data_IF_706188581830
#
_entry.id   IF_706188581830
#
_cell.length_a   1.000
_cell.length_b   1.000
_cell.length_c   1.000
_cell.angle_alpha   90.00
_cell.angle_beta   90.00
_cell.angle_gamma   90.00
#
_symmetry.space_group_name_H-M   'P 1'
#
loop_
_entity.id
_entity.type
_entity.pdbx_description
1 polymer ?
#
# COMPACT_ATOMS: atom_id res chain seq x y z
N UNK A 1 7.32 -18.31 -9.44
CA UNK A 1 6.56 -17.05 -10.00
C UNK A 1 6.73 -16.67 -11.61
N UNK A 2 6.07 -15.91 -12.41
CA UNK A 2 5.55 -16.04 -13.55
C UNK A 2 6.75 -15.05 -14.48
N UNK A 3 7.68 -14.34 -13.47
CA UNK A 3 8.60 -13.58 -13.77
C UNK A 3 8.33 -11.62 -13.78
N UNK A 4 8.64 -11.35 -14.69
CA UNK A 4 8.50 -9.74 -15.11
C UNK A 4 7.37 -10.39 -16.46
N UNK A 5 6.24 -9.22 -16.54
CA UNK A 5 4.98 -9.42 -17.45
C UNK A 5 4.97 -7.92 -17.85
N UNK A 6 4.59 -7.86 -19.47
CA UNK A 6 4.05 -6.61 -19.47
C UNK A 6 2.97 -5.71 -19.59
N UNK A 7 3.14 -4.52 -18.69
CA UNK A 7 2.07 -4.12 -18.29
C UNK A 7 0.76 -3.78 -18.09
N UNK A 8 0.12 -4.49 -20.06
CA UNK A 8 -0.88 -4.87 -20.85
C UNK A 8 -1.38 -6.46 -20.47
N UNK A 9 -0.60 -7.31 -20.49
CA UNK A 9 -0.92 -8.08 -19.66
C UNK A 9 -1.06 -8.78 -18.22
N UNK A 10 -1.30 -7.58 -17.29
CA UNK A 10 -1.32 -7.90 -16.05
C UNK A 10 -2.84 -7.84 -15.64
N UNK A 11 -3.58 -7.33 -16.83
CA UNK A 11 -5.44 -7.68 -16.12
C UNK A 11 -5.65 -9.03 -15.68
N UNK A 12 -4.81 -9.98 -17.64
CA UNK A 12 -5.43 -11.42 -17.48
C UNK A 12 -5.04 -12.40 -16.21
N UNK A 13 -4.18 -12.17 -15.62
CA UNK A 13 -4.20 -12.29 -14.00
C UNK A 13 -5.23 -12.23 -13.14
N UNK A 14 -5.55 -10.73 -13.15
CA UNK A 14 -6.81 -10.53 -12.44
C UNK A 14 -7.99 -11.07 -12.41
N UNK A 15 -8.05 -11.91 -13.31
CA UNK A 15 -9.56 -12.83 -14.20
C UNK A 15 -9.44 -14.13 -13.42
N UNK A 16 -7.95 -14.70 -13.33
CA UNK A 16 -7.94 -15.83 -12.91
C UNK A 16 -7.41 -16.00 -11.65
N UNK A 17 -7.59 -15.21 -11.27
CA UNK A 17 -7.18 -15.36 -9.74
C UNK A 17 -8.45 -14.77 -8.66
N UNK A 18 -8.59 -15.57 -7.73
CA UNK A 18 -10.07 -15.90 -6.68
C UNK A 18 -9.84 -14.32 -5.87
N UNK A 19 -8.80 -13.60 -5.56
CA UNK A 19 -8.28 -12.69 -4.75
C UNK A 19 -7.15 -12.03 -4.48
N UNK A 20 -7.49 -10.95 -4.86
CA UNK A 20 -5.65 -10.15 -4.98
C UNK A 20 -4.92 -9.45 -3.78
N UNK A 21 -3.89 -10.06 -3.29
CA UNK A 21 -3.43 -9.81 -2.28
C UNK A 21 -2.55 -8.40 -2.28
N UNK A 22 -2.31 -7.43 -1.21
CA UNK A 22 -1.36 -6.39 -0.85
C UNK A 22 -0.90 -6.36 0.32
N UNK A 23 0.21 -6.89 0.44
CA UNK A 23 1.30 -6.90 2.13
C UNK A 23 1.92 -5.73 1.93
N UNK A 24 1.64 -4.48 2.63
CA UNK A 24 2.78 -3.58 2.77
C UNK A 24 3.67 -3.31 3.99
N UNK A 25 4.56 -2.70 4.28
CA UNK A 25 4.94 -2.35 5.83
C UNK A 25 4.26 -1.02 5.97
N UNK A 26 4.13 -0.84 7.46
CA UNK A 26 3.49 0.24 8.13
C UNK A 26 4.75 1.21 7.91
N UNK A 27 4.57 2.01 7.24
CA UNK A 27 5.93 3.32 6.69
C UNK A 27 4.75 4.35 6.43
N UNK A 28 5.61 5.52 6.40
CA UNK A 28 5.08 7.15 5.94
C UNK A 28 4.70 6.92 4.37
N UNK A 29 5.59 6.24 3.28
CA UNK A 29 4.98 6.58 1.94
C UNK A 29 3.92 5.34 1.79
N UNK A 30 3.57 4.26 2.18
CA UNK A 30 2.42 3.29 2.55
C UNK A 30 1.00 4.11 3.38
N UNK A 31 1.54 4.89 4.42
CA UNK A 31 0.84 5.13 5.11
C UNK A 31 -0.24 6.60 4.16
N UNK A 32 0.82 7.53 3.55
CA UNK A 32 0.31 8.47 2.72
C UNK A 32 0.54 8.70 0.66
N UNK A 33 0.56 7.31 0.76
CA UNK A 33 -0.03 6.85 -0.72
C UNK A 33 -0.77 5.94 -1.17
N UNK A 34 -1.02 6.35 -2.52
CA UNK A 34 -2.68 5.87 -3.08
C UNK A 34 -1.69 3.98 -3.26
N UNK A 35 -2.91 3.61 -3.37
CA UNK A 35 -2.79 2.11 -3.91
C UNK A 35 -3.60 2.03 -5.33
N UNK A 36 -2.77 2.07 -6.30
CA UNK A 36 -3.28 2.07 -7.10
C UNK A 36 -3.94 0.48 -7.84
N UNK A 37 -2.91 -0.34 -7.76
CA UNK A 37 -3.46 -1.88 -8.04
C UNK A 37 -4.77 -2.14 -6.91
N UNK A 38 -4.67 -1.67 -6.05
CA UNK A 38 -6.32 -2.49 -4.95
C UNK A 38 -7.28 -1.81 -6.41
N UNK A 39 -7.47 -0.40 -6.79
CA UNK A 39 -8.00 0.15 -7.80
C UNK A 39 -8.52 -0.46 -8.55
N UNK A 40 -7.58 -0.87 -9.23
CA UNK A 40 -7.26 -1.74 -10.94
C UNK A 40 -8.44 -3.34 -10.34
N UNK A 41 -8.27 -3.73 -9.17
CA UNK A 41 -8.54 -4.99 -8.46
C UNK A 41 -10.01 -4.83 -8.45
N UNK A 42 -10.65 -4.00 -7.94
CA UNK A 42 -11.99 -3.26 -7.99
C UNK A 42 -12.54 -3.29 -9.25
N UNK A 43 -11.98 -2.22 -10.22
CA UNK A 43 -12.40 -2.08 -11.43
C UNK A 43 -12.88 -3.66 -12.34
N UNK A 44 -11.54 -4.46 -11.85
CA UNK A 44 -11.77 -5.60 -12.58
C UNK A 44 -12.97 -6.81 -11.57
N UNK A 45 -13.69 -6.25 -10.59
CA UNK A 45 -14.25 -7.20 -9.59
C UNK A 45 -13.27 -8.31 -8.84
N UNK A 46 -12.25 -8.19 -8.90
CA UNK A 46 -11.29 -9.05 -8.11
C UNK A 46 -11.49 -8.47 -6.71
N UNK A 47 -11.24 -9.36 -5.47
CA UNK A 47 -11.46 -9.30 -3.96
C UNK A 47 -10.43 -8.84 -3.76
N UNK A 48 -10.37 -7.90 -3.02
CA UNK A 48 -9.02 -7.49 -2.24
C UNK A 48 -8.82 -7.89 -0.81
N UNK A 49 -7.64 -8.40 -0.35
CA UNK A 49 -7.35 -8.29 0.95
C UNK A 49 -5.96 -7.58 1.55
N UNK A 50 -6.17 -6.66 2.20
CA UNK A 50 -4.49 -5.94 2.27
C UNK A 50 -4.47 -5.45 3.20
N UNK A 51 -3.28 -5.41 4.26
CA UNK A 51 -2.70 -5.10 4.94
C UNK A 51 -3.18 -3.53 5.81
N UNK A 52 -3.47 -3.48 6.70
CA UNK A 52 -4.42 -2.09 6.84
C UNK A 52 -3.68 -1.18 7.55
N UNK A 53 -3.27 0.02 6.65
CA UNK A 53 -1.87 0.80 6.83
C UNK A 53 -2.27 2.28 5.99
N UNK A 54 -3.22 2.46 5.26
CA UNK A 54 -3.32 3.63 4.54
C UNK A 54 -5.06 4.00 4.60
N UNK A 55 -5.72 5.20 4.28
CA UNK A 55 -6.70 5.70 4.18
C UNK A 55 -7.57 4.92 3.21
N UNK A 56 -7.29 4.25 2.20
CA UNK A 56 -8.09 3.21 1.18
C UNK A 56 -8.34 2.00 2.24
N UNK A 57 -7.18 1.30 3.07
CA UNK A 57 -7.85 0.07 3.39
C UNK A 57 -8.53 0.30 4.49
N UNK A 58 -8.89 1.47 5.26
CA UNK A 58 -10.04 1.83 6.27
C UNK A 58 -11.28 2.20 5.52
N UNK A 59 -11.31 2.49 4.63
CA UNK A 59 -12.58 2.91 3.36
C UNK A 59 -12.80 1.09 3.18
N UNK A 60 -11.78 0.34 2.74
CA UNK A 60 -12.40 -1.27 2.49
C UNK A 60 -13.00 -1.64 4.16
N UNK A 61 -12.50 -1.71 5.09
CA UNK A 61 -13.10 -2.20 6.20
C UNK A 61 -14.66 -1.27 6.61
N UNK A 62 -14.42 -0.27 6.14
CA UNK A 62 -16.07 0.85 6.99
C UNK A 62 -17.08 0.11 6.11
N UNK A 63 -17.15 0.29 4.84
CA UNK A 63 -17.50 -0.41 3.43
C UNK A 63 -17.80 -1.62 3.03
N UNK A 64 -17.40 -2.58 3.69
CA UNK A 64 -17.15 -3.80 3.40
C UNK A 64 -16.77 -4.04 1.65
N UNK A 65 -16.03 -3.83 1.49
CA UNK A 65 -15.89 -3.63 0.12
C UNK A 65 -14.60 -4.65 -0.32
N UNK A 66 -14.18 -5.37 0.76
CA UNK A 66 -13.09 -5.93 0.82
C UNK A 66 -12.58 -6.59 2.03
N UNK A 67 -11.13 -6.96 2.14
CA UNK A 67 -11.01 -7.96 3.54
C UNK A 67 -9.54 -7.05 3.77
N UNK A 68 -9.23 -7.07 4.94
CA UNK A 68 -8.02 -6.26 5.97
C UNK A 68 -7.35 -7.12 6.69
N UNK A 69 -5.94 -6.63 6.97
CA UNK A 69 -5.52 -7.66 8.33
C UNK A 69 -4.61 -6.98 8.37
N UNK A 70 -3.82 -6.98 10.22
CA UNK A 70 -3.02 -6.29 10.45
C UNK A 70 -1.56 -6.36 10.27
N UNK A 71 -1.18 -5.71 10.12
CA UNK A 71 -0.12 -5.07 9.30
C UNK A 71 1.12 -5.84 10.16
N UNK A 72 2.35 -6.76 9.70
CA UNK A 72 3.08 -7.83 10.63
C UNK A 72 2.68 -8.75 11.28
N UNK A 73 1.24 -8.99 11.17
CA UNK A 73 0.51 -10.12 11.79
C UNK A 73 0.49 -11.39 10.87
N UNK A 74 1.46 -12.11 11.06
CA UNK A 74 0.99 -13.25 9.71
C UNK A 74 0.02 -14.19 10.39
N UNK A 75 -0.36 -14.36 11.28
CA UNK A 75 -1.56 -15.00 12.08
C UNK A 75 -2.86 -14.41 11.60
N UNK A 76 -3.21 -13.12 11.40
CA UNK A 76 -4.18 -12.76 10.98
C UNK A 76 -4.57 -12.53 9.81
N UNK A 77 -2.95 -12.64 9.09
CA UNK A 77 -2.70 -12.89 7.12
C UNK A 77 -3.62 -14.31 7.26
N UNK A 78 -2.64 -15.15 7.92
CA UNK A 78 -3.05 -16.89 7.34
C UNK A 78 -4.91 -16.87 7.95
N UNK A 79 -5.18 -16.39 9.28
CA UNK A 79 -6.64 -17.11 9.59
C UNK A 79 -7.28 -16.35 8.20
N UNK A 80 -7.45 -14.90 7.65
CA UNK A 80 -8.09 -14.35 6.46
C UNK A 80 -8.01 -15.18 5.62
N UNK A 81 -6.73 -15.47 4.61
CA UNK A 81 -6.42 -16.56 3.30
C UNK A 81 -7.52 -17.67 3.84
N UNK A 82 -7.51 -18.43 4.81
CA UNK A 82 -8.20 -19.93 5.22
C UNK A 82 -9.65 -19.47 5.45
N UNK A 83 -10.23 -18.10 6.16
CA UNK A 83 -11.56 -17.72 5.79
C UNK A 83 -11.89 -17.63 4.30
N UNK A 84 -11.31 -17.03 3.70
CA UNK A 84 -11.06 -16.10 2.26
C UNK A 84 -11.45 -17.65 1.58
N UNK A 85 -10.45 -18.50 1.36
CA UNK A 85 -10.83 -20.25 0.92
C UNK A 85 -12.00 -20.79 0.88
N UNK A 86 -12.76 -20.59 2.15
CA UNK A 86 -13.42 -21.57 2.72
C UNK A 86 -14.89 -20.77 2.39
N UNK A 87 -14.78 -19.75 1.36
CA UNK A 87 -16.00 -18.75 1.83
C UNK A 87 -16.34 -18.33 -0.11
N UNK A 88 -16.30 -18.55 -0.95
CA UNK A 88 -16.38 -18.51 -2.41
C UNK A 88 -17.33 -17.31 -2.87
N UNK A 89 -18.04 -17.51 -1.81
CA UNK A 89 -19.52 -17.20 -2.23
C UNK A 89 -19.93 -15.64 -1.91
N UNK A 90 -19.38 -15.97 -0.51
CA UNK A 90 -19.17 -14.42 0.04
C UNK A 90 -17.98 -13.53 -0.08
N UNK A 91 -16.64 -14.05 -0.59
CA UNK A 91 -15.46 -13.48 -1.78
C UNK A 91 -16.34 -12.97 -2.96
N UNK A 92 -17.30 -13.57 -3.81
CA UNK A 92 -17.21 -12.91 -5.10
C UNK A 92 -18.72 -12.40 -4.85
N UNK A 93 -19.59 -12.22 -3.61
CA UNK A 93 -20.30 -11.13 -3.21
C UNK A 93 -19.56 -9.52 -2.79
N UNK A 94 -18.46 -9.89 -2.23
CA UNK A 94 -17.69 -8.71 -1.46
C UNK A 94 -17.07 -7.80 -2.32
N UNK A 95 -16.42 -8.66 -3.80
CA UNK A 95 -15.74 -8.36 -4.99
C UNK A 95 -16.80 -7.85 -5.62
N UNK A 96 -18.23 -7.90 -5.57
CA UNK A 96 -19.22 -7.63 -6.67
C UNK A 96 -19.34 -6.25 -5.40
N UNK A 97 -19.59 -6.03 -4.78
CA UNK A 97 -19.72 -4.84 -4.02
C UNK A 97 -18.80 -3.71 -4.29
N UNK A 98 -16.79 -4.06 -4.28
CA UNK A 98 -15.98 -3.37 -4.45
C UNK A 98 -15.98 -3.15 -5.24
N UNK A 99 -16.07 -4.11 -6.57
CA UNK A 99 -16.47 -2.73 -8.34
C UNK A 99 -17.63 -1.71 -7.81
N UNK A 100 -18.72 -2.26 -7.30
CA UNK A 100 -19.91 -0.96 -7.78
C UNK A 100 -19.37 -0.10 -7.02
N UNK A 101 -19.02 0.33 -5.68
CA UNK A 101 -18.41 1.18 -4.44
C UNK A 101 -17.03 1.80 -5.52
N UNK A 102 -16.01 1.13 -6.00
CA UNK A 102 -14.87 1.39 -6.99
C UNK A 102 -14.97 2.01 -7.97
N UNK A 103 -16.17 1.91 -8.61
CA UNK A 103 -16.41 2.76 -10.46
C UNK A 103 -17.51 3.78 -9.87
N UNK A 104 -17.66 3.59 -8.45
CA UNK A 104 -18.78 5.06 -8.13
C UNK A 104 -18.18 6.50 -7.48
N UNK A 105 -16.69 5.73 -6.78
CA UNK A 105 -16.28 6.64 -5.88
C UNK A 105 -14.96 6.95 -5.87
N UNK A 106 -14.16 5.64 -6.76
CA UNK A 106 -12.94 6.37 -6.84
C UNK A 106 -12.54 6.02 -9.06
N UNK A 107 -13.47 6.78 -9.58
CA UNK A 107 -13.45 7.52 -10.95
C UNK A 107 -12.82 8.47 -11.04
N UNK A 108 -12.26 9.11 -12.33
CA UNK A 108 -11.39 10.42 -12.08
C UNK A 108 -12.75 11.31 -12.26
N UNK A 109 -13.91 11.74 -12.38
CA UNK A 109 -14.72 12.25 -12.03
C UNK A 109 -14.98 12.67 -10.88
N UNK A 110 -15.33 11.35 -10.07
CA UNK A 110 -15.35 11.63 -8.76
C UNK A 110 -14.32 12.56 -7.76
N UNK A 111 -13.00 11.74 -8.10
CA UNK A 111 -11.59 11.99 -7.40
C UNK A 111 -10.65 13.16 -8.07
N UNK A 112 -11.61 13.90 -8.81
CA UNK A 112 -11.02 14.69 -9.16
C UNK A 112 -11.91 16.34 -9.14
N UNK A 113 -12.68 16.11 -8.39
CA UNK A 113 -14.22 17.06 -8.09
C UNK A 113 -13.50 18.36 -7.68
N UNK A 114 -13.44 18.68 -6.47
CA UNK A 114 -12.40 19.54 -5.83
C UNK A 114 -11.50 20.42 -6.77
N UNK A 115 -10.57 19.70 -7.89
CA UNK A 115 -9.64 19.89 -8.67
C UNK A 115 -10.69 20.85 -10.15
N UNK A 116 -11.81 20.40 -10.28
CA UNK A 116 -12.85 20.62 -11.29
C UNK A 116 -13.01 21.90 -11.17
N UNK A 117 -13.92 21.89 -9.59
CA UNK A 117 -14.19 23.49 -9.18
C UNK A 117 -13.26 24.07 -9.30
N UNK A 118 -12.05 24.42 -8.85
CA UNK A 118 -11.21 24.77 -8.84
C UNK A 118 -11.00 25.42 -10.23
N UNK A 119 -10.54 24.48 -11.05
CA UNK A 119 -10.49 25.04 -12.85
C UNK A 119 -11.42 25.63 -13.44
N UNK A 120 -12.32 25.58 -12.76
CA UNK A 120 -13.61 26.50 -13.40
C UNK A 120 -13.98 27.47 -12.79
N UNK A 121 -12.91 27.91 -11.73
CA UNK A 121 -12.85 29.39 -11.14
C UNK A 121 -11.83 29.76 -10.20
N UNK A 122 -10.14 29.69 -11.01
CA UNK A 122 -9.43 29.89 -10.44
C UNK A 122 -8.74 30.52 -9.66
N UNK A 123 -8.59 30.38 -8.82
CA UNK A 123 -8.19 31.50 -7.55
C UNK A 123 -6.45 31.32 -7.21
N UNK A 124 -5.89 32.41 -6.43
CA UNK A 124 -4.61 32.10 -6.46
C UNK A 124 -4.41 31.67 -4.69
N UNK A 125 -3.07 30.87 -4.02
CA UNK A 125 -3.42 30.21 -3.22
C UNK A 125 -3.02 31.40 -2.35
N UNK A 126 -3.81 31.07 -0.77
CA UNK A 126 -3.82 32.83 0.26
C UNK A 126 -2.34 33.31 0.67
N UNK A 127 -1.72 32.30 0.16
CA UNK A 127 0.01 32.63 0.46
C UNK A 127 0.77 33.41 -0.78
N UNK A 128 -0.50 33.70 -1.49
CA UNK A 128 0.40 34.26 -2.55
C UNK A 128 0.94 36.09 -2.52
N UNK A 129 1.99 36.35 -2.32
CA UNK A 129 2.49 37.79 -2.49
C UNK A 129 2.76 38.31 -0.75
N UNK A 130 2.57 37.12 0.33
CA UNK A 130 3.08 36.61 1.18
C UNK A 130 4.58 36.65 1.25
N UNK A 131 4.65 37.18 2.36
CA UNK A 131 6.46 37.23 3.07
C UNK A 131 6.60 35.52 3.25
N UNK A 132 7.76 34.78 2.95
CA UNK A 132 7.92 33.28 3.21
C UNK A 132 8.59 33.27 4.61
N UNK A 133 8.07 33.15 5.36
CA UNK A 133 8.79 32.83 6.64
C UNK A 133 9.33 31.82 6.80
N UNK A 134 10.35 31.18 7.02
CA UNK A 134 11.13 29.94 7.07
C UNK A 134 11.31 29.85 8.70
N UNK A 135 10.43 28.67 9.34
CA UNK A 135 10.70 28.56 10.45
C UNK A 135 11.88 28.51 11.17
N UNK A 136 13.09 28.17 10.41
CA UNK A 136 14.09 27.83 10.59
C UNK A 136 15.32 28.71 10.08
N UNK A 137 16.67 28.96 11.09
CA UNK A 137 17.14 29.99 10.58
C UNK A 137 18.05 28.89 9.62
N UNK A 138 18.87 29.15 8.18
CA UNK A 138 19.84 28.43 7.86
C UNK A 138 20.61 27.33 8.63
N UNK A 139 20.85 27.73 9.46
CA UNK A 139 22.06 27.36 10.55
C UNK A 139 21.61 26.39 11.60
N UNK A 140 20.39 26.61 11.88
CA UNK A 140 19.26 25.02 12.73
C UNK A 140 19.20 24.68 11.28
N UNK A 141 18.84 24.57 10.08
CA UNK A 141 18.57 23.47 9.59
C UNK A 141 19.58 22.57 9.32
N UNK A 142 20.64 23.59 8.85
CA UNK A 142 22.54 22.68 8.62
C UNK A 142 22.21 21.77 10.11
N UNK A 143 22.48 22.26 11.16
CA UNK A 143 22.50 21.31 12.72
C UNK A 143 21.62 20.79 12.66
N UNK A 144 20.47 20.26 11.63
CA UNK A 144 19.65 18.95 11.92
C UNK A 144 20.30 18.10 10.81
N UNK A 145 20.34 18.33 9.95
CA UNK A 145 21.57 17.44 9.11
C UNK A 145 22.54 16.66 9.78
N UNK A 146 23.30 16.88 10.40
CA UNK A 146 24.37 15.99 10.85
C UNK A 146 23.13 15.08 11.76
N UNK A 147 22.30 15.31 12.44
CA UNK A 147 21.76 14.06 13.54
C UNK A 147 20.88 13.45 12.04
N UNK A 148 20.17 13.41 11.32
CA UNK A 148 19.47 12.79 10.31
C UNK A 148 20.66 12.09 9.32
N UNK A 149 21.80 12.14 9.01
CA UNK A 149 22.86 11.45 8.62
C UNK A 149 23.26 10.37 9.61
N UNK A 150 23.70 10.70 11.05
CA UNK A 150 24.22 9.89 11.77
C UNK A 150 22.88 8.96 12.29
N UNK A 151 21.30 9.31 12.07
CA UNK A 151 20.50 7.92 12.04
C UNK A 151 20.24 7.46 11.05
N UNK A 152 20.54 8.24 9.85
CA UNK A 152 20.39 7.03 8.58
C UNK A 152 21.59 6.35 8.76
N UNK A 153 22.86 6.08 9.14
CA UNK A 153 23.81 5.53 9.07
C UNK A 153 23.47 4.44 10.15
N UNK A 154 22.56 4.49 11.64
CA UNK A 154 22.54 3.18 12.08
C UNK A 154 21.39 2.86 11.26
N UNK A 155 20.71 3.60 11.33
CA UNK A 155 19.44 2.40 10.05
C UNK A 155 20.01 1.59 9.60
N UNK A 156 20.75 1.67 8.37
CA UNK A 156 21.60 1.20 7.64
C UNK A 156 22.32 0.15 7.91
N UNK A 157 22.84 0.37 9.41
CA UNK A 157 23.77 -0.60 9.97
C UNK A 157 22.90 -1.77 10.96
N UNK A 158 21.80 -1.30 11.26
CA UNK A 158 21.17 -2.46 11.88
C UNK A 158 20.32 -3.05 10.84
N UNK A 159 19.88 -2.72 9.87
CA UNK A 159 19.26 -3.11 8.30
C UNK A 159 20.10 -4.28 7.99
N UNK A 160 21.39 -3.87 7.67
CA UNK A 160 22.96 -4.82 7.38
C UNK A 160 23.22 -5.96 8.28
N UNK A 161 22.88 -5.74 9.46
CA UNK A 161 22.90 -6.81 10.51
C UNK A 161 21.55 -7.31 10.42
N UNK A 162 20.44 -7.12 9.98
CA UNK A 162 19.30 -8.37 10.47
C UNK A 162 19.52 -9.00 8.80
N UNK A 163 20.15 -8.51 8.00
CA UNK A 163 20.01 -9.41 6.32
C UNK A 163 21.38 -10.29 6.80
N UNK A 164 22.27 -9.96 6.93
CA UNK A 164 23.25 -11.00 7.88
C UNK A 164 22.59 -12.34 8.63
N UNK A 165 21.53 -11.79 9.85
CA UNK A 165 21.21 -12.97 10.49
C UNK A 165 19.67 -13.68 9.64
N UNK A 166 19.70 -12.92 8.86
CA UNK A 166 18.25 -13.82 8.23
C UNK A 166 19.38 -14.74 6.82
N UNK A 167 19.98 -14.26 6.41
CA UNK A 167 20.66 -14.87 5.61
C UNK A 167 21.54 -15.87 6.06
N UNK A 168 21.86 -16.18 7.38
CA UNK A 168 22.37 -16.91 8.16
C UNK A 168 21.16 -17.97 8.93
N UNK A 169 20.27 -17.46 9.26
CA UNK A 169 18.83 -18.78 8.81
C UNK A 169 18.59 -19.38 7.48
N UNK A 170 18.43 -18.95 6.49
CA UNK A 170 17.97 -19.29 5.18
C UNK A 170 19.53 -20.53 5.21
N UNK A 171 20.60 -20.40 4.97
CA UNK A 171 21.63 -21.12 4.99
C UNK A 171 21.95 -22.16 5.69
N UNK A 172 21.11 -22.17 7.27
CA UNK A 172 21.01 -23.56 7.96
C UNK A 172 19.89 -24.03 7.59
N UNK A 173 18.75 -23.54 7.26
CA UNK A 173 17.73 -24.00 6.61
C UNK A 173 17.61 -24.97 5.23
N UNK A 174 18.60 -24.60 4.47
CA UNK A 174 19.15 -25.51 3.38
C UNK A 174 20.22 -26.43 3.72
N UNK A 175 21.00 -26.57 4.93
CA UNK A 175 21.84 -27.48 5.61
C UNK A 175 21.48 -28.22 6.14
N UNK A 176 20.47 -28.30 6.67
CA UNK A 176 19.45 -29.08 7.70
C UNK A 176 18.24 -30.22 6.89
N UNK A 177 18.28 -29.59 5.29
CA UNK A 177 17.05 -29.75 4.34
C UNK A 177 17.86 -30.67 3.85
N UNK A 178 18.87 -30.87 3.67
CA UNK A 178 19.95 -31.53 2.15
C UNK A 178 19.91 -30.93 1.36
N UNK A 179 19.48 -30.08 1.05
CA UNK A 179 19.92 -29.19 -0.76
C UNK A 179 21.65 -28.41 -0.82
N UNK A 180 22.06 -28.78 -1.43
CA UNK A 180 23.45 -28.97 -1.74
C UNK A 180 22.71 -28.17 -3.13
#
# INVERSE_FOLDING_TARGET
MKGWVAGEDVPNYYLEADVGINIDKDIYEVRLGSKNRILDWFRAGLCVLSSNVCELTDIIEKEKIGYTFKPYDSKDLSAKLVYLANHPHEVKKTAIAGKKYGLLNFNFNKTTEELQKWAASPTFSPDRGKERKFFFSREEALKSLGQITLRQKKMIEERDRRISELEGIVKKGFNELGWN
#
